data_IF_423587045303
#
_entry.id   IF_423587045303
#
_cell.length_a   1.000
_cell.length_b   1.000
_cell.length_c   1.000
_cell.angle_alpha   90.00
_cell.angle_beta   90.00
_cell.angle_gamma   90.00
#
_symmetry.space_group_name_H-M   'P 1'
#
loop_
_entity.id
_entity.type
_entity.pdbx_description
1 polymer ?
#
# COMPACT_ATOMS: atom_id res chain seq x y z
N UNK A 1 -2.49 2.09 13.53
CA UNK A 1 -3.91 1.68 13.35
C UNK A 1 -4.97 2.39 12.78
N UNK A 2 -5.24 2.27 11.91
CA UNK A 2 -6.43 3.65 11.31
C UNK A 2 -7.59 3.89 12.46
N UNK A 3 -7.77 5.04 12.26
CA UNK A 3 -8.77 5.81 13.05
C UNK A 3 -9.88 5.62 12.90
N UNK A 4 -11.26 5.62 13.32
CA UNK A 4 -12.49 5.72 12.67
C UNK A 4 -12.71 6.39 11.66
N UNK A 5 -11.94 7.91 11.30
CA UNK A 5 -12.22 8.71 10.49
C UNK A 5 -11.76 7.90 9.14
N UNK A 6 -10.69 7.62 9.43
CA UNK A 6 -9.32 7.08 8.12
C UNK A 6 -10.94 5.84 7.57
N UNK A 7 -11.22 5.54 8.44
CA UNK A 7 -11.62 4.16 7.99
C UNK A 7 -13.09 4.45 6.99
N UNK A 8 -13.69 5.53 7.39
CA UNK A 8 -14.39 6.14 6.61
C UNK A 8 -14.29 6.57 5.39
N UNK A 9 -13.27 7.18 5.38
CA UNK A 9 -12.42 7.84 4.01
C UNK A 9 -12.26 6.64 3.36
N UNK A 10 -11.30 5.77 3.93
CA UNK A 10 -11.27 3.92 3.35
C UNK A 10 -12.04 3.72 2.37
N UNK A 11 -13.58 3.11 2.81
CA UNK A 11 -14.41 3.26 2.43
C UNK A 11 -15.18 3.53 1.40
N UNK A 12 -15.13 5.30 1.22
CA UNK A 12 -14.93 6.06 0.21
C UNK A 12 -14.30 5.92 -1.11
N UNK A 13 -12.98 5.59 -1.42
CA UNK A 13 -12.10 4.87 -1.83
C UNK A 13 -12.76 4.42 -3.67
N UNK A 14 -11.94 5.09 -4.52
CA UNK A 14 -12.49 4.44 -5.65
C UNK A 14 -12.03 2.88 -5.82
N UNK A 15 -13.01 1.81 -5.73
CA UNK A 15 -12.68 0.02 -5.65
C UNK A 15 -12.01 -0.09 -6.52
N UNK A 16 -10.89 -1.03 -6.56
CA UNK A 16 -10.63 -1.78 -8.02
C UNK A 16 -9.33 -1.70 -8.15
N UNK A 17 -8.20 -0.80 -7.87
CA UNK A 17 -7.16 -0.30 -7.88
C UNK A 17 -6.34 -0.45 -6.14
N UNK A 18 -5.43 -0.74 -6.40
CA UNK A 18 -4.07 -0.26 -5.05
C UNK A 18 -2.51 -0.60 -5.82
N UNK A 19 -2.00 0.79 -5.30
CA UNK A 19 -0.66 0.64 -5.31
C UNK A 19 0.39 0.45 -4.06
N UNK A 20 1.02 -0.67 -4.29
CA UNK A 20 2.05 -1.42 -2.84
C UNK A 20 3.60 -0.97 -3.73
N UNK A 21 3.95 -0.01 -2.55
CA UNK A 21 5.54 0.03 -3.19
C UNK A 21 6.30 -0.24 -1.74
N UNK A 22 7.66 -0.73 -2.01
CA UNK A 22 8.59 -1.47 -1.19
C UNK A 22 9.10 -0.17 -0.69
N UNK A 23 9.55 0.75 0.38
CA UNK A 23 10.04 1.66 0.97
C UNK A 23 11.57 1.31 1.35
N UNK A 24 12.72 1.38 0.76
CA UNK A 24 13.68 1.22 1.48
C UNK A 24 14.57 2.44 1.74
N UNK A 25 15.79 2.37 3.29
CA UNK A 25 16.17 2.98 3.77
C UNK A 25 17.83 3.58 1.98
N UNK A 26 17.43 4.34 1.64
CA UNK A 26 18.67 4.84 0.89
C UNK A 26 18.76 6.24 0.77
N UNK A 27 19.00 6.36 1.83
CA UNK A 27 18.96 8.38 2.24
C UNK A 27 17.61 9.18 2.39
N UNK A 28 17.09 9.76 1.69
CA UNK A 28 15.38 10.53 1.70
C UNK A 28 15.13 9.31 1.60
N UNK A 29 13.65 8.71 1.91
CA UNK A 29 13.11 7.53 1.79
C UNK A 29 12.72 7.52 0.46
N UNK A 30 12.98 6.06 -0.13
CA UNK A 30 12.74 6.38 -2.01
C UNK A 30 12.12 4.61 -1.87
N UNK A 31 10.86 4.45 -2.95
CA UNK A 31 10.40 3.57 -3.56
C UNK A 31 11.50 2.42 -4.17
N UNK A 32 11.81 1.27 -3.47
CA UNK A 32 12.37 0.12 -4.49
C UNK A 32 12.24 -0.67 -5.74
N UNK A 33 10.25 -1.14 -5.61
CA UNK A 33 9.64 -1.61 -6.37
C UNK A 33 8.45 -0.68 -5.82
N UNK A 34 7.14 -1.04 -7.17
CA UNK A 34 5.89 -0.56 -6.64
C UNK A 34 4.81 -1.41 -7.81
N UNK A 35 3.89 -2.15 -7.85
CA UNK A 35 3.08 -2.51 -8.24
C UNK A 35 1.53 -2.35 -7.86
N UNK A 36 0.99 -2.18 -9.01
CA UNK A 36 -0.47 -2.34 -9.34
C UNK A 36 -1.53 -3.56 -9.30
N UNK A 37 -2.24 -3.36 -8.13
CA UNK A 37 -2.81 -4.71 -7.87
C UNK A 37 -4.64 -4.36 -8.33
N UNK A 38 -5.00 -5.06 -9.47
CA UNK A 38 -6.24 -4.95 -9.88
C UNK A 38 -6.99 -6.37 -9.75
N UNK A 39 -6.28 -7.26 -9.52
CA UNK A 39 -6.84 -8.79 -9.87
C UNK A 39 -7.54 -8.29 -8.38
N UNK A 40 -8.86 -9.36 -8.47
CA UNK A 40 -9.98 -8.76 -7.44
C UNK A 40 -10.25 -9.58 -5.99
N UNK A 41 -9.30 -10.67 -5.84
CA UNK A 41 -9.50 -11.17 -4.70
C UNK A 41 -8.25 -10.37 -3.99
N UNK A 42 -7.07 -10.51 -4.47
CA UNK A 42 -5.88 -9.94 -4.13
C UNK A 42 -6.06 -8.71 -3.45
N UNK A 43 -6.61 -7.95 -4.45
CA UNK A 43 -7.16 -6.15 -3.75
C UNK A 43 -8.02 -6.78 -2.45
N UNK A 44 -9.07 -7.39 -2.65
CA UNK A 44 -9.98 -7.31 -1.20
C UNK A 44 -8.91 -7.92 0.00
N UNK A 45 -7.99 -8.86 0.05
CA UNK A 45 -7.14 -9.30 0.91
C UNK A 45 -6.51 -7.94 1.46
N UNK A 46 -5.40 -7.26 0.36
CA UNK A 46 -4.91 -6.29 0.74
C UNK A 46 -5.33 -5.19 1.80
N UNK A 47 -7.02 -4.79 1.41
CA UNK A 47 -7.84 -4.10 1.82
C UNK A 47 -8.24 -4.42 3.63
N UNK A 48 -8.36 -5.73 3.30
CA UNK A 48 -8.64 -6.20 4.53
C UNK A 48 -7.68 -6.10 5.71
N UNK A 49 -6.41 -6.83 5.03
CA UNK A 49 -4.93 -6.24 5.80
C UNK A 49 -4.55 -4.93 6.25
N UNK A 50 -4.93 -3.83 5.48
CA UNK A 50 -4.77 -2.34 5.54
C UNK A 50 -5.63 -2.16 6.85
N UNK A 51 -6.80 -2.83 6.48
CA UNK A 51 -7.57 -1.66 7.75
C UNK A 51 -7.26 -2.35 9.03
N UNK A 52 -6.35 -3.44 9.36
CA UNK A 52 -6.15 -4.33 10.66
C UNK A 52 -4.64 -3.72 11.52
N UNK A 53 -3.73 -3.67 10.24
CA UNK A 53 -2.74 -3.31 10.27
C UNK A 53 -2.10 -2.14 9.83
N UNK A 54 -2.62 -1.07 8.98
CA UNK A 54 -2.18 0.43 8.43
C UNK A 54 -2.04 0.99 8.99
N UNK A 55 -0.85 2.35 9.28
CA UNK A 55 -1.04 3.41 9.82
C UNK A 55 -2.15 4.30 9.30
N UNK A 56 -2.08 5.54 10.40
CA UNK A 56 -3.14 6.28 9.76
C UNK A 56 -3.35 6.62 8.31
N UNK A 57 -4.51 7.10 7.53
CA UNK A 57 -4.31 7.58 6.31
C UNK A 57 -3.95 9.08 6.06
N UNK A 58 -3.33 9.26 5.03
CA UNK A 58 -2.57 10.25 4.47
C UNK A 58 -2.75 10.87 3.38
N UNK A 59 -3.01 11.64 2.75
CA UNK A 59 -2.92 12.28 1.60
C UNK A 59 -1.27 12.65 1.18
N UNK A 60 -0.87 11.68 0.15
CA UNK A 60 0.51 11.72 0.00
C UNK A 60 1.06 11.98 -1.74
N UNK A 61 0.02 11.95 -2.42
CA UNK A 61 0.20 12.54 -4.20
C UNK A 61 -1.27 11.92 -4.78
N UNK A 62 -0.90 13.05 -5.85
CA UNK A 62 -1.57 13.22 -7.31
C UNK A 62 -1.64 12.81 -8.33
N UNK A 63 -2.42 12.02 -9.10
CA UNK A 63 -1.50 11.81 -10.71
C UNK A 63 -2.50 12.77 -11.51
N UNK A 64 -2.62 12.68 -12.34
CA UNK A 64 -3.40 13.12 -13.60
C UNK A 64 -4.93 12.32 -13.57
N UNK A 65 -5.17 11.24 -12.90
CA UNK A 65 -6.14 10.50 -12.74
C UNK A 65 -6.99 10.90 -11.67
N UNK A 66 -5.74 10.86 -10.52
CA UNK A 66 -6.90 10.49 -8.47
C UNK A 66 -5.84 11.14 -8.04
N UNK A 67 -6.54 11.33 -6.82
CA UNK A 67 -5.65 11.96 -5.60
C UNK A 67 -5.63 10.65 -4.90
N UNK A 68 -4.29 10.48 -4.32
CA UNK A 68 -3.91 8.95 -3.51
C UNK A 68 -4.10 9.21 -1.98
N UNK A 69 -5.03 8.85 -1.33
CA UNK A 69 -4.76 8.34 -0.18
C UNK A 69 -3.82 7.03 0.40
N UNK A 70 -2.88 7.02 1.36
CA UNK A 70 -2.03 5.90 1.41
C UNK A 70 -1.84 6.11 3.07
N UNK A 71 -1.31 4.73 3.36
CA UNK A 71 -0.97 4.46 4.58
C UNK A 71 0.40 3.23 4.63
N UNK A 72 1.14 3.41 5.43
CA UNK A 72 1.91 2.45 5.99
C UNK A 72 1.92 1.14 6.48
N UNK A 73 2.67 0.26 6.17
CA UNK A 73 2.37 -1.35 6.98
C UNK A 73 3.96 -1.08 7.18
N UNK A 74 3.99 -1.02 8.69
CA UNK A 74 5.37 -1.38 9.28
C UNK A 74 5.77 -2.61 9.65
N UNK A 75 4.79 -3.55 9.73
CA UNK A 75 5.52 -4.48 10.15
C UNK A 75 5.62 -5.56 8.75
N UNK A 76 6.77 -5.51 8.20
CA UNK A 76 7.69 -5.99 7.03
C UNK A 76 7.44 -7.35 7.29
N UNK A 77 7.79 -8.45 8.40
CA UNK A 77 7.45 -9.28 8.35
C UNK A 77 6.19 -10.29 8.47
N UNK A 78 5.27 -9.71 8.81
CA UNK A 78 3.68 -10.09 8.65
C UNK A 78 3.23 -9.87 7.70
N UNK A 79 3.78 -8.81 6.68
CA UNK A 79 3.23 -8.25 5.44
C UNK A 79 4.01 -9.89 4.55
N UNK A 80 5.49 -9.61 4.16
CA UNK A 80 5.78 -10.67 3.94
C UNK A 80 5.05 -12.32 3.71
N UNK A 81 4.80 -12.87 5.17
CA UNK A 81 4.50 -13.74 5.33
C UNK A 81 3.08 -13.99 4.85
N UNK A 82 2.33 -12.95 4.78
CA UNK A 82 0.92 -12.96 4.20
C UNK A 82 0.53 -13.24 2.52
N UNK A 83 1.99 -12.75 2.00
CA UNK A 83 1.76 -11.95 0.49
C UNK A 83 2.54 -12.39 -0.02
N UNK A 84 4.00 -13.51 0.46
CA UNK A 84 5.08 -13.40 -0.42
C UNK A 84 4.83 -14.93 -1.60
N UNK A 85 3.93 -15.46 -1.64
CA UNK A 85 3.38 -16.58 -2.53
C UNK A 85 2.50 -15.81 -3.46
N UNK A 86 2.44 -14.58 -3.40
CA UNK A 86 1.92 -13.77 -4.54
C UNK A 86 2.63 -13.66 -5.51
N UNK A 87 2.69 -14.17 -6.69
CA UNK A 87 3.08 -13.93 -7.81
C UNK A 87 3.32 -12.45 -8.34
N UNK A 88 1.78 -11.73 -7.85
CA UNK A 88 2.04 -10.61 -8.64
C UNK A 88 3.35 -9.18 -7.58
N UNK A 89 2.93 -9.98 -6.54
CA UNK A 89 3.58 -9.08 -4.85
C UNK A 89 5.18 -9.31 -5.06
N UNK A 90 5.44 -10.49 -5.74
CA UNK A 90 7.38 -10.79 -5.63
C UNK A 90 8.17 -10.09 -6.23
N UNK A 91 7.97 -8.57 -7.35
CA UNK A 91 8.58 -7.36 -6.85
C UNK A 91 9.10 -6.64 -5.83
N UNK A 92 8.18 -6.45 -5.09
CA UNK A 92 8.40 -5.79 -3.68
C UNK A 92 8.78 -6.89 -2.76
N UNK A 93 9.01 -7.99 -2.65
CA UNK A 93 10.17 -8.75 -1.89
C UNK A 93 11.81 -8.81 -2.04
N UNK A 94 11.56 -9.39 -3.74
CA UNK A 94 13.02 -9.42 -4.73
C UNK A 94 13.41 -8.64 -4.99
N UNK A 95 14.07 -7.29 -4.79
CA UNK A 95 15.00 -6.34 -4.76
C UNK A 95 16.32 -5.85 -4.67
N UNK A 96 16.84 -5.25 -5.49
CA UNK A 96 18.34 -5.16 -5.36
C UNK A 96 19.00 -3.78 -4.43
N UNK A 97 17.75 -3.08 -3.77
CA UNK A 97 18.04 -2.23 -3.53
C UNK A 97 18.27 -2.17 -1.85
N UNK A 98 18.61 -3.26 -1.20
CA UNK A 98 18.45 -3.31 0.12
C UNK A 98 16.94 -3.79 0.87
N UNK A 99 17.57 -3.80 2.39
CA UNK A 99 16.08 -3.90 3.41
C UNK A 99 15.00 -3.38 3.08
N UNK A 100 13.65 -3.79 2.74
CA UNK A 100 12.33 -2.52 2.92
C UNK A 100 12.34 -2.52 4.36
N UNK A 101 11.56 -1.52 4.60
CA UNK A 101 11.42 -1.29 5.95
C UNK A 101 10.16 -0.69 6.22
N UNK A 102 9.16 -0.63 5.05
CA UNK A 102 7.46 -0.36 5.04
C UNK A 102 7.53 -0.63 3.66
N UNK A 103 5.70 -1.14 3.82
CA UNK A 103 5.23 -1.33 2.36
C UNK A 103 4.16 0.22 2.72
N UNK A 104 4.23 0.90 1.30
CA UNK A 104 3.12 2.17 1.45
C UNK A 104 2.68 1.61 0.62
N UNK A 105 0.94 1.59 1.33
CA UNK A 105 -0.14 1.51 0.23
C UNK A 105 -0.97 2.21 -0.15
N UNK A 106 -1.31 2.30 -1.02
CA UNK A 106 -2.11 3.88 -1.94
C UNK A 106 -3.09 3.94 -2.58
N UNK A 107 -4.48 4.37 -1.93
CA UNK A 107 -5.60 4.08 -2.83
C UNK A 107 -6.14 5.13 -3.56
N UNK A 108 -6.63 4.94 -4.99
CA UNK A 108 -7.69 5.93 -5.73
C UNK A 108 -8.63 6.79 -4.89
N UNK A 109 -8.84 7.78 -4.64
CA UNK A 109 -9.66 8.70 -4.14
C UNK A 109 -10.30 9.60 -4.95
N UNK A 110 -11.41 10.22 -4.72
CA UNK A 110 -12.06 11.12 -5.97
C UNK A 110 -11.75 12.63 -4.93
N UNK A 111 -10.88 13.31 -6.14
CA UNK A 111 -10.89 14.33 -6.55
C UNK A 111 -12.00 15.43 -5.49
N UNK A 112 -11.80 16.08 -4.48
CA UNK A 112 -12.81 17.28 -4.14
C UNK A 112 -13.12 18.06 -4.70
#
# INVERSE_FOLDING_TARGET
MMNESDKKRFNMRIPGEVLVSAEVYSGPISSAAEVCITEPVLYRRICDYVLLNGTDLQELFQTDRYLYMSCFIRDVVGFKTEFENEELLKPLFSHDKGGTVAFLISFPEKAG
#
